data_IF_023572810311
#
_entry.id   IF_023572810311
#
_cell.length_a   1.000
_cell.length_b   1.000
_cell.length_c   1.000
_cell.angle_alpha   90.00
_cell.angle_beta   90.00
_cell.angle_gamma   90.00
#
_symmetry.space_group_name_H-M   'P 1'
#
loop_
_entity.id
_entity.type
_entity.pdbx_description
1 polymer ?
#
# COMPACT_ATOMS: atom_id res chain seq x y z
N UNK A 1 -20.86 -9.55 28.00
CA UNK A 1 -19.66 -9.91 27.28
C UNK A 1 -19.63 -10.28 26.45
N UNK A 2 -20.02 -9.91 25.28
CA UNK A 2 -20.14 -11.08 23.78
C UNK A 2 -18.51 -11.64 24.03
N UNK A 3 -19.02 -12.88 23.39
CA UNK A 3 -17.67 -13.99 23.08
C UNK A 3 -17.38 -13.42 22.02
N UNK A 4 -15.78 -12.57 21.86
CA UNK A 4 -15.71 -12.68 20.49
C UNK A 4 -14.52 -13.24 20.19
N UNK A 5 -15.15 -14.22 18.84
CA UNK A 5 -14.61 -15.35 18.17
C UNK A 5 -13.69 -15.01 17.52
N UNK A 6 -12.60 -15.92 17.37
CA UNK A 6 -11.41 -15.28 17.02
C UNK A 6 -11.69 -16.38 15.54
N UNK A 7 -11.70 -15.44 14.18
CA UNK A 7 -12.52 -15.67 12.78
C UNK A 7 -10.92 -16.26 12.08
N UNK A 8 -10.02 -15.43 12.22
CA UNK A 8 -8.69 -16.08 11.75
C UNK A 8 -7.71 -17.44 12.75
N UNK A 9 -8.41 -17.15 13.57
CA UNK A 9 -8.27 -18.66 14.59
C UNK A 9 -8.70 -19.81 14.13
N UNK A 10 -8.47 -20.24 12.92
CA UNK A 10 -8.91 -21.69 12.20
C UNK A 10 -9.20 -22.55 13.28
N UNK A 11 -9.22 -22.77 14.17
CA UNK A 11 -9.43 -23.48 15.62
C UNK A 11 -10.88 -23.01 16.34
N UNK A 12 -11.76 -22.06 15.98
CA UNK A 12 -13.32 -21.49 16.11
C UNK A 12 -13.03 -21.56 17.62
N UNK A 13 -12.12 -21.13 18.80
CA UNK A 13 -11.95 -20.86 19.90
C UNK A 13 -12.16 -19.54 20.28
N UNK A 14 -12.94 -19.23 21.40
CA UNK A 14 -13.09 -18.08 21.55
C UNK A 14 -11.48 -17.09 22.06
N UNK A 15 -11.13 -15.90 21.93
CA UNK A 15 -10.49 -15.24 22.20
C UNK A 15 -8.98 -15.74 23.50
N UNK A 16 -10.26 -16.43 24.91
CA UNK A 16 -9.39 -16.71 26.08
C UNK A 16 -9.23 -18.43 25.75
N UNK A 17 -9.10 -18.97 24.80
CA UNK A 17 -8.74 -20.24 24.99
C UNK A 17 -7.93 -20.76 24.13
N UNK A 18 -6.90 -19.58 23.17
CA UNK A 18 -6.12 -19.52 22.76
C UNK A 18 -4.70 -19.23 23.11
N UNK A 19 -3.58 -20.36 23.18
CA UNK A 19 -2.50 -20.25 24.36
C UNK A 19 -1.95 -18.97 22.90
N UNK A 20 -2.14 -18.57 21.42
CA UNK A 20 -1.18 -17.85 20.75
C UNK A 20 -1.56 -16.29 21.37
N UNK A 21 -0.27 -15.29 21.36
CA UNK A 21 -0.93 -14.71 21.30
C UNK A 21 -1.18 -13.58 20.25
N UNK A 22 -2.61 -13.47 20.29
CA UNK A 22 -3.89 -13.00 19.73
C UNK A 22 -4.31 -11.89 20.26
N UNK A 23 -4.17 -10.62 19.44
CA UNK A 23 -4.94 -9.14 19.75
C UNK A 23 -5.86 -9.13 19.01
N UNK A 24 -6.96 -8.54 19.28
CA UNK A 24 -7.75 -7.96 18.61
C UNK A 24 -8.51 -6.54 18.80
N UNK A 25 -8.94 -6.14 18.27
CA UNK A 25 -9.74 -4.80 18.31
C UNK A 25 -10.84 -4.68 17.61
N UNK A 26 -11.86 -4.40 18.32
CA UNK A 26 -13.27 -4.56 17.79
C UNK A 26 -13.60 -3.37 17.05
N UNK A 27 -14.66 -3.50 16.54
CA UNK A 27 -15.37 -2.53 15.74
C UNK A 27 -15.84 -1.23 15.82
N UNK A 28 -16.51 -1.77 17.31
CA UNK A 28 -16.37 -0.69 18.45
C UNK A 28 -15.30 0.89 18.22
N UNK A 29 -14.28 -0.16 18.70
CA UNK A 29 -12.81 0.47 19.24
C UNK A 29 -12.26 1.21 17.52
N UNK A 30 -12.56 0.37 16.88
CA UNK A 30 -12.06 0.61 15.21
C UNK A 30 -12.62 2.34 14.67
N UNK A 31 -14.22 2.08 15.15
CA UNK A 31 -15.26 3.71 14.54
C UNK A 31 -14.61 4.71 15.75
N UNK A 32 -14.59 4.33 17.08
CA UNK A 32 -13.93 5.39 17.94
C UNK A 32 -12.83 6.32 17.78
N UNK A 33 -11.82 5.19 17.63
CA UNK A 33 -10.52 5.73 17.33
C UNK A 33 -10.77 6.55 15.82
N UNK A 34 -11.16 6.15 15.46
CA UNK A 34 -11.67 7.30 13.93
C UNK A 34 -10.21 6.93 13.08
N UNK A 35 -9.38 6.36 13.16
CA UNK A 35 -7.77 6.33 12.54
C UNK A 35 -8.36 5.82 10.78
N UNK A 36 -7.58 6.51 9.97
CA UNK A 36 -7.34 6.37 8.71
C UNK A 36 -6.69 4.94 8.18
N UNK A 37 -5.66 4.78 9.20
CA UNK A 37 -4.97 3.27 8.34
C UNK A 37 -4.85 2.19 9.24
N UNK A 38 -4.41 1.52 8.79
CA UNK A 38 -4.54 -0.27 9.17
C UNK A 38 -3.13 0.10 10.31
N UNK A 39 -1.99 0.90 10.41
CA UNK A 39 -1.09 0.40 11.24
C UNK A 39 -1.48 1.44 12.63
N UNK A 40 -1.62 2.58 12.27
CA UNK A 40 -2.23 3.15 13.38
C UNK A 40 -4.13 2.75 14.20
N UNK A 41 -4.69 2.31 13.68
CA UNK A 41 -5.55 1.47 14.14
C UNK A 41 -5.16 0.31 14.75
N UNK A 42 -3.63 0.24 15.02
CA UNK A 42 -3.10 -1.25 15.70
C UNK A 42 -1.66 -1.45 16.35
N UNK A 43 -1.73 0.28 16.29
CA UNK A 43 -0.18 0.42 16.96
C UNK A 43 -0.14 0.44 18.72
N UNK A 44 -1.73 0.97 19.46
CA UNK A 44 -1.34 0.88 20.58
C UNK A 44 -1.20 -1.20 20.96
N UNK A 45 -1.02 -1.94 20.60
CA UNK A 45 -1.41 -3.01 20.86
C UNK A 45 0.08 -3.50 20.99
N UNK A 46 0.26 -4.66 22.18
CA UNK A 46 1.66 -4.46 22.69
C UNK A 46 2.66 -5.61 21.57
N UNK A 47 3.76 -4.77 21.24
CA UNK A 47 4.94 -5.12 19.75
C UNK A 47 4.33 -5.14 18.52
N UNK A 48 3.13 -4.06 18.71
CA UNK A 48 3.27 -3.40 17.25
C UNK A 48 3.17 -2.14 17.18
N UNK A 49 3.85 -1.42 16.36
CA UNK A 49 3.81 -0.01 16.11
C UNK A 49 3.69 -0.04 14.48
N UNK A 50 3.13 1.39 13.85
CA UNK A 50 2.94 2.25 12.84
C UNK A 50 4.31 3.32 11.98
N UNK A 51 4.40 2.68 10.98
CA UNK A 51 5.27 3.45 10.11
C UNK A 51 4.50 4.58 9.21
N UNK A 52 3.96 5.66 9.72
CA UNK A 52 2.64 6.97 8.85
C UNK A 52 3.60 7.53 8.18
N UNK A 53 3.08 7.75 7.07
CA UNK A 53 3.31 8.54 5.82
C UNK A 53 2.50 9.21 5.47
N UNK A 54 2.06 10.08 6.07
CA UNK A 54 0.63 11.32 5.83
C UNK A 54 -0.32 10.81 6.37
N UNK A 55 -1.85 11.39 5.94
CA UNK A 55 -3.05 11.04 6.28
C UNK A 55 -3.52 9.36 5.70
N UNK A 56 -2.88 8.66 4.99
CA UNK A 56 -3.23 7.50 4.79
C UNK A 56 -2.55 6.32 4.77
N UNK A 57 -1.47 6.90 4.87
CA UNK A 57 -0.61 5.43 5.11
C UNK A 57 0.08 5.44 6.31
N UNK A 58 -0.51 4.39 7.07
CA UNK A 58 0.00 3.97 8.15
C UNK A 58 0.18 2.17 8.05
N UNK A 59 2.05 1.70 8.01
CA UNK A 59 2.28 0.08 7.58
C UNK A 59 2.69 -0.22 9.17
N UNK A 60 1.64 -1.17 9.59
CA UNK A 60 1.77 -2.21 10.56
C UNK A 60 3.16 -2.60 10.75
N UNK A 61 3.67 -2.73 11.58
CA UNK A 61 5.38 -3.46 12.73
C UNK A 61 5.04 -4.23 13.08
N UNK A 62 5.10 -5.98 13.56
CA UNK A 62 4.93 -6.31 14.48
C UNK A 62 6.21 -6.43 15.11
N UNK A 63 7.22 -6.66 15.97
CA UNK A 63 8.07 -6.96 16.56
C UNK A 63 9.36 -6.64 15.51
N UNK A 64 9.01 -5.03 15.18
CA UNK A 64 10.26 -4.69 14.24
C UNK A 64 10.27 -5.06 12.68
N UNK A 65 9.35 -6.11 12.60
CA UNK A 65 9.01 -6.88 11.03
C UNK A 65 8.00 -6.00 10.42
N UNK A 66 8.00 -5.57 9.01
CA UNK A 66 7.07 -4.99 8.36
C UNK A 66 7.31 -5.32 7.05
N UNK A 67 6.38 -4.77 6.16
CA UNK A 67 6.20 -5.19 4.43
C UNK A 67 5.61 -6.28 4.04
N UNK A 68 6.46 -7.44 3.38
CA UNK A 68 6.47 -8.14 3.19
C UNK A 68 6.28 -9.64 5.15
N UNK A 69 7.05 -9.35 5.35
CA UNK A 69 7.26 -9.82 6.21
C UNK A 69 6.05 -9.95 7.76
N UNK A 70 5.20 -8.99 7.22
CA UNK A 70 3.55 -8.69 8.16
C UNK A 70 2.72 -9.11 6.73
N UNK A 71 1.58 -9.77 6.96
CA UNK A 71 1.05 -10.26 5.73
C UNK A 71 -0.32 -9.81 6.19
N UNK A 72 -1.08 -9.28 5.56
CA UNK A 72 -2.53 -8.41 5.94
C UNK A 72 -3.13 -9.06 4.95
N UNK A 73 -4.73 -9.77 5.95
CA UNK A 73 -5.47 -10.74 5.07
C UNK A 73 -7.11 -9.54 5.47
N UNK A 74 -8.12 -9.70 4.29
CA UNK A 74 -9.52 -9.55 4.09
C UNK A 74 -10.01 -10.62 4.46
N UNK A 75 -10.89 -10.90 5.37
CA UNK A 75 -11.82 -11.81 5.46
C UNK A 75 -10.94 -13.48 5.57
N UNK A 76 -9.89 -13.38 6.24
CA UNK A 76 -8.86 -14.32 6.29
C UNK A 76 -8.34 -14.94 4.38
N UNK A 77 -8.47 -14.16 3.49
CA UNK A 77 -7.83 -14.10 2.41
C UNK A 77 -6.67 -12.70 1.89
N UNK A 78 -5.04 -13.52 1.72
CA UNK A 78 -4.20 -12.30 1.23
C UNK A 78 -4.85 -11.21 0.86
N UNK A 79 -4.54 -10.22 1.11
CA UNK A 79 -4.94 -9.03 0.21
C UNK A 79 -2.97 -8.42 -0.52
N UNK A 80 -3.55 -8.48 -1.74
CA UNK A 80 -2.58 -8.29 -2.58
C UNK A 80 -2.43 -7.05 -3.81
N UNK A 81 -1.59 -6.42 -2.72
CA UNK A 81 -1.60 -4.92 -3.15
C UNK A 81 -0.03 -4.42 -3.04
N UNK A 82 0.37 -3.25 -3.50
CA UNK A 82 2.04 -2.85 -3.53
C UNK A 82 2.45 -2.42 -2.31
N UNK A 83 1.57 -2.64 -1.51
CA UNK A 83 2.07 -1.92 -0.07
C UNK A 83 3.55 -2.43 0.88
N UNK A 84 3.71 -3.83 0.36
CA UNK A 84 4.74 -4.58 0.58
C UNK A 84 6.30 -3.72 -0.05
N UNK A 85 5.89 -3.23 -1.22
CA UNK A 85 7.14 -2.22 -1.78
C UNK A 85 7.80 -1.28 -1.87
N UNK A 86 7.04 -0.47 -1.04
CA UNK A 86 7.84 1.12 -0.49
C UNK A 86 6.83 1.50 1.08
N UNK A 87 7.45 2.38 2.12
CA UNK A 87 7.03 2.13 3.17
C UNK A 87 6.00 3.63 3.06
N UNK A 88 5.60 4.24 1.55
CA UNK A 88 4.89 5.51 1.25
C UNK A 88 3.48 4.54 0.68
N UNK A 89 3.15 3.28 0.39
CA UNK A 89 2.50 2.61 -0.43
C UNK A 89 1.33 2.15 0.72
N UNK A 90 0.24 2.99 0.63
CA UNK A 90 -1.23 2.18 1.36
C UNK A 90 -1.55 0.86 1.17
N UNK A 91 -2.06 0.84 2.01
CA UNK A 91 -3.09 -0.46 2.69
C UNK A 91 -4.01 -0.67 2.02
N UNK A 92 -4.56 -1.49 0.90
CA UNK A 92 -5.92 -0.88 0.16
C UNK A 92 -7.11 -2.06 0.98
N UNK A 93 -7.68 -1.73 1.80
CA UNK A 93 -8.52 -1.70 2.93
C UNK A 93 -9.74 -1.31 3.01
N UNK A 94 -10.50 -1.54 3.42
CA UNK A 94 -11.74 -0.66 4.06
C UNK A 94 -11.55 -0.96 5.61
N UNK A 95 -11.67 0.50 6.73
CA UNK A 95 -11.77 -0.12 7.79
C UNK A 95 -13.17 -0.01 8.08
N UNK A 96 -13.55 0.81 7.52
CA UNK A 96 -15.27 1.54 8.08
C UNK A 96 -16.13 0.52 8.45
N UNK A 97 -16.12 -0.63 7.99
CA UNK A 97 -17.40 -1.83 8.09
C UNK A 97 -16.33 -2.62 8.77
N UNK A 98 -14.99 -2.67 9.13
CA UNK A 98 -14.74 -3.85 10.20
C UNK A 98 -15.53 -3.67 11.24
N UNK A 99 -15.82 -5.47 11.64
CA UNK A 99 -16.41 -5.53 13.02
C UNK A 99 -14.78 -5.84 13.97
N UNK A 100 -13.90 -6.43 13.24
CA UNK A 100 -12.70 -6.62 14.16
C UNK A 100 -11.48 -7.01 13.24
N UNK A 101 -10.80 -6.58 14.04
CA UNK A 101 -9.09 -6.64 13.68
C UNK A 101 -8.41 -7.87 14.07
N UNK A 102 -7.68 -8.92 13.67
CA UNK A 102 -6.92 -9.51 14.72
C UNK A 102 -5.81 -9.79 14.47
N UNK A 103 -4.31 -10.29 14.87
CA UNK A 103 -3.03 -9.68 14.85
C UNK A 103 -2.97 -11.12 15.29
N UNK A 104 -2.36 -12.09 14.65
CA UNK A 104 -2.13 -13.56 14.69
C UNK A 104 -0.84 -13.52 14.41
N UNK A 105 -0.07 -14.35 15.65
CA UNK A 105 1.53 -14.78 15.56
C UNK A 105 1.10 -16.16 16.43
N UNK A 106 2.27 -16.68 15.21
CA UNK A 106 2.61 -18.35 16.16
C UNK A 106 2.34 -19.21 14.54
N UNK A 107 2.19 -20.65 15.26
CA UNK A 107 2.65 -21.20 14.30
C UNK A 107 0.81 -21.88 13.16
N UNK A 108 -0.32 -21.27 14.38
CA UNK A 108 -1.44 -21.26 13.15
C UNK A 108 -1.44 -20.22 11.95
N UNK A 109 -0.40 -19.45 12.10
CA UNK A 109 -0.39 -18.31 10.54
C UNK A 109 -0.21 -19.20 9.95
N UNK A 110 0.47 -20.11 9.94
CA UNK A 110 1.38 -20.90 8.06
C UNK A 110 -0.24 -21.49 7.70
N UNK A 111 -1.49 -21.49 8.31
CA UNK A 111 -2.34 -22.09 7.53
C UNK A 111 -2.92 -21.06 6.50
N UNK A 112 -2.92 -19.79 6.67
CA UNK A 112 -3.37 -18.83 5.76
C UNK A 112 -2.40 -18.23 4.50
N UNK A 113 -1.13 -18.26 4.56
CA UNK A 113 -0.19 -17.49 3.66
C UNK A 113 1.67 -18.33 4.37
N UNK A 114 2.42 -17.85 3.61
CA UNK A 114 3.81 -17.96 3.77
C UNK A 114 4.62 -16.32 4.40
N UNK A 115 5.39 -16.39 4.41
CA UNK A 115 6.06 -15.10 4.98
C UNK A 115 5.77 -14.51 6.00
N UNK A 116 4.94 -14.76 7.09
CA UNK A 116 4.40 -14.94 8.02
C UNK A 116 5.51 -14.65 9.52
N UNK A 117 6.32 -14.40 8.97
CA UNK A 117 7.72 -14.15 9.87
C UNK A 117 7.25 -12.94 11.60
N UNK A 118 6.18 -11.98 11.06
CA UNK A 118 6.17 -11.06 11.66
C UNK A 118 5.06 -11.43 12.67
N UNK A 119 3.76 -11.96 11.80
CA UNK A 119 2.72 -12.55 11.91
C UNK A 119 1.73 -12.12 10.71
N UNK A 120 0.68 -11.89 11.41
CA UNK A 120 -0.66 -11.99 10.25
C UNK A 120 -1.47 -11.09 10.77
N UNK A 121 -1.91 -9.71 9.87
CA UNK A 121 -3.35 -8.69 10.74
C UNK A 121 -4.28 -9.10 9.78
N UNK A 122 -5.27 -9.56 10.51
CA UNK A 122 -6.76 -10.08 9.08
C UNK A 122 -8.05 -8.94 9.90
N UNK A 123 -8.16 -8.60 8.43
CA UNK A 123 -9.78 -7.64 8.77
C UNK A 123 -10.65 -8.10 8.31
N UNK A 124 -12.04 -7.99 9.87
CA UNK A 124 -12.71 -8.90 8.86
C UNK A 124 -14.11 -8.12 9.30
N UNK A 125 -15.01 -8.80 8.57
CA UNK A 125 -16.20 -7.53 7.82
C UNK A 125 -17.31 -9.16 8.21
N UNK A 126 -18.51 -8.43 7.56
CA UNK A 126 -19.96 -9.50 7.64
C UNK A 126 -20.29 -9.23 6.24
N UNK A 127 -18.98 -9.02 5.68
CA UNK A 127 -19.85 -8.82 4.04
C UNK A 127 -20.76 -10.16 3.35
N UNK A 128 -19.89 -11.06 3.40
CA UNK A 128 -20.29 -13.06 3.73
C UNK A 128 -20.88 -13.07 4.69
N UNK A 129 -21.91 -12.90 5.42
CA UNK A 129 -22.42 -13.91 6.92
C UNK A 129 -22.97 -15.33 6.98
N UNK A 130 -21.97 -15.90 7.85
CA UNK A 130 -22.01 -17.16 8.09
C UNK A 130 -22.61 -17.72 9.18
N UNK A 131 -23.97 -16.75 9.50
CA UNK A 131 -24.89 -17.20 10.18
C UNK A 131 -26.06 -16.08 9.81
N UNK A 132 -27.32 -16.19 9.98
CA UNK A 132 -28.24 -15.79 9.32
C UNK A 132 -28.17 -14.80 10.56
N UNK A 133 -28.54 -13.22 10.22
CA UNK A 133 -27.91 -11.73 9.92
C UNK A 133 -29.55 -11.16 10.51
N UNK A 134 -29.47 -10.38 11.96
CA UNK A 134 -30.70 -9.67 12.00
C UNK A 134 -30.65 -8.37 11.15
N UNK A 135 -31.33 -7.21 10.92
CA UNK A 135 -31.78 -6.09 10.21
C UNK A 135 -30.74 -5.29 11.00
N UNK A 136 -30.02 -4.53 9.91
CA UNK A 136 -29.52 -3.25 10.90
C UNK A 136 -28.60 -2.62 9.75
N UNK A 137 -28.67 -1.23 10.58
CA UNK A 137 -28.59 0.07 9.64
C UNK A 137 -27.51 1.02 10.48
N UNK A 138 -26.77 1.36 9.56
CA UNK A 138 -25.88 2.45 10.46
C UNK A 138 -25.34 3.64 9.28
N UNK A 139 -25.47 4.42 9.99
CA UNK A 139 -25.36 5.41 9.20
C UNK A 139 -23.82 6.38 10.46
N UNK A 140 -22.82 6.53 9.93
CA UNK A 140 -21.87 7.07 10.20
C UNK A 140 -21.74 8.78 9.61
N UNK A 141 -20.94 9.76 10.56
CA UNK A 141 -20.06 11.32 10.14
C UNK A 141 -19.11 11.19 11.23
N UNK A 142 -17.78 11.77 10.34
CA UNK A 142 -16.86 12.11 11.40
C UNK A 142 -16.35 13.34 10.52
N UNK A 143 -15.64 14.41 10.92
CA UNK A 143 -15.43 15.95 11.04
C UNK A 143 -13.94 15.42 11.91
N UNK A 144 -12.69 15.47 11.48
CA UNK A 144 -11.82 15.96 11.74
C UNK A 144 -10.81 17.87 11.51
N UNK A 145 -10.64 18.23 12.64
CA UNK A 145 -10.09 19.67 12.73
C UNK A 145 -8.71 20.04 12.26
N UNK A 146 -7.64 18.77 12.30
CA UNK A 146 -6.52 18.60 12.26
C UNK A 146 -5.97 19.21 10.54
N UNK A 147 -7.00 18.16 9.81
CA UNK A 147 -6.81 18.12 8.21
C UNK A 147 -8.09 18.84 7.49
N UNK A 148 -8.92 19.02 7.91
CA UNK A 148 -10.60 19.43 7.52
C UNK A 148 -11.55 18.76 6.88
N UNK A 149 -11.03 17.18 7.68
CA UNK A 149 -11.27 15.95 7.19
C UNK A 149 -12.33 16.03 6.85
N UNK A 150 -13.71 15.10 6.40
CA UNK A 150 -14.66 14.67 6.46
C UNK A 150 -14.78 13.07 6.53
N UNK A 151 -15.81 11.83 6.87
CA UNK A 151 -15.90 10.77 6.66
C UNK A 151 -17.04 10.46 6.61
N UNK A 152 -17.84 9.69 5.28
CA UNK A 152 -19.16 9.42 5.96
C UNK A 152 -19.05 7.82 5.74
N UNK A 153 -20.25 7.36 6.44
CA UNK A 153 -20.36 5.74 6.18
C UNK A 153 -21.71 5.13 6.18
N UNK A 154 -21.69 4.16 5.68
CA UNK A 154 -23.43 3.72 5.54
C UNK A 154 -22.91 1.98 5.70
N UNK A 155 -24.43 1.77 6.21
CA UNK A 155 -23.91 -0.01 6.30
C UNK A 155 -25.16 -0.59 6.18
N UNK A 156 -25.69 -1.61 6.01
CA UNK A 156 -27.12 -2.40 5.70
C UNK A 156 -26.70 -3.74 5.67
N UNK A 157 -27.39 -4.41 6.59
CA UNK A 157 -27.72 -5.55 6.50
C UNK A 157 -29.01 -5.83 6.54
N UNK A 158 -29.58 -7.20 6.28
CA UNK A 158 -31.29 -7.95 6.21
C UNK A 158 -31.46 -9.69 6.07
N UNK A 159 -31.88 -10.15 7.06
CA UNK A 159 -32.16 -11.50 6.55
C UNK A 159 -33.30 -11.59 5.56
N UNK A 160 -33.32 -11.61 4.06
CA UNK A 160 -34.18 -11.94 3.54
C UNK A 160 -34.54 -13.56 2.95
N UNK A 161 -35.42 -14.25 3.70
CA UNK A 161 -35.86 -15.56 3.54
C UNK A 161 -34.68 -16.60 3.87
N UNK A 162 -33.44 -16.53 4.72
CA UNK A 162 -32.71 -17.53 4.27
C UNK A 162 -31.63 -16.74 3.66
N UNK A 163 -31.77 -15.41 2.84
CA UNK A 163 -30.58 -15.16 2.30
C UNK A 163 -30.52 -13.82 2.80
N UNK A 164 -28.87 -13.87 3.72
CA UNK A 164 -28.18 -13.09 4.25
C UNK A 164 -27.93 -12.15 3.12
N UNK A 165 -28.14 -10.49 3.08
CA UNK A 165 -27.32 -9.94 2.03
C UNK A 165 -26.81 -7.90 2.89
N UNK A 166 -25.89 -7.72 2.57
CA UNK A 166 -25.15 -6.71 2.76
C UNK A 166 -24.82 -5.53 2.13
N UNK A 167 -24.42 -4.51 2.55
CA UNK A 167 -23.75 -2.88 1.79
C UNK A 167 -23.15 -2.65 2.83
N UNK A 168 -21.78 -1.79 2.60
CA UNK A 168 -20.97 -1.08 3.19
C UNK A 168 -20.77 -0.01 1.96
N UNK A 169 -20.77 1.22 2.39
CA UNK A 169 -20.46 2.42 1.58
C UNK A 169 -19.28 3.46 2.57
N UNK A 170 -18.02 3.66 2.11
CA UNK A 170 -17.81 4.63 3.09
C UNK A 170 -16.94 5.93 1.69
N UNK A 171 -16.89 7.19 2.34
CA UNK A 171 -16.27 8.44 1.13
C UNK A 171 -15.72 8.64 2.62
N UNK A 172 -14.40 9.32 2.46
CA UNK A 172 -13.50 9.88 3.27
C UNK A 172 -12.91 11.38 2.59
N UNK A 173 -12.75 12.34 2.88
CA UNK A 173 -11.80 13.24 2.20
C UNK A 173 -11.19 14.32 3.21
N UNK A 174 -9.89 14.11 3.18
CA UNK A 174 -9.04 15.02 4.26
C UNK A 174 -8.27 16.09 3.54
N UNK A 175 -7.73 17.01 3.67
CA UNK A 175 -7.05 17.68 3.13
C UNK A 175 -5.64 17.60 3.91
N UNK A 176 -4.37 18.29 3.64
CA UNK A 176 -3.19 18.65 4.25
C UNK A 176 -3.51 18.79 5.90
N UNK A 177 -2.55 18.08 6.78
CA UNK A 177 -2.25 18.13 7.92
C UNK A 177 -1.92 19.58 8.57
N UNK A 178 -2.68 20.19 9.29
CA UNK A 178 -2.09 21.41 10.51
C UNK A 178 -1.31 21.29 10.77
N UNK A 179 -0.08 21.46 10.95
CA UNK A 179 1.00 21.12 11.95
C UNK A 179 1.67 22.41 12.76
N UNK A 180 1.64 22.73 13.62
CA UNK A 180 2.76 23.49 14.71
C UNK A 180 4.15 24.48 13.71
N UNK A 181 3.83 25.88 14.08
CA UNK A 181 4.67 26.24 12.88
C UNK A 181 6.07 26.10 13.70
N UNK A 182 7.04 26.08 12.66
CA UNK A 182 8.34 25.24 12.77
C UNK A 182 8.39 23.83 13.14
N UNK A 183 7.53 23.50 12.96
CA UNK A 183 7.87 21.88 13.22
C UNK A 183 8.47 21.17 11.19
N UNK A 184 7.99 21.99 10.42
CA UNK A 184 8.70 21.54 9.08
C UNK A 184 10.41 22.02 9.52
N UNK A 185 11.13 21.42 9.01
CA UNK A 185 12.97 22.27 9.15
C UNK A 185 12.59 21.94 7.46
N UNK A 186 12.79 23.55 6.63
CA UNK A 186 13.53 23.46 5.29
C UNK A 186 15.18 23.34 5.28
N UNK A 187 15.60 23.06 4.91
CA UNK A 187 17.29 22.96 4.35
C UNK A 187 17.43 23.73 4.05
N UNK A 188 18.50 25.10 4.43
CA UNK A 188 18.45 25.98 3.98
C UNK A 188 19.72 25.76 3.20
N UNK A 189 19.63 26.20 2.25
CA UNK A 189 20.67 26.08 0.98
C UNK A 189 21.52 26.78 1.63
N UNK A 190 23.37 26.66 1.99
CA UNK A 190 24.19 27.19 2.09
C UNK A 190 24.33 27.74 0.98
N UNK A 191 24.11 29.33 0.63
CA UNK A 191 24.75 30.16 0.10
C UNK A 191 25.83 30.27 -0.09
N UNK A 192 27.28 29.27 -0.49
CA UNK A 192 29.09 29.79 -0.39
C UNK A 192 28.93 31.18 -0.56
N UNK A 193 28.91 32.08 0.44
CA UNK A 193 29.54 33.74 -0.08
C UNK A 193 31.05 33.27 -0.34
N UNK A 194 31.17 33.33 -1.73
CA UNK A 194 32.67 33.24 -2.18
C UNK A 194 32.69 34.81 -2.47
N UNK A 195 33.75 35.57 -1.26
CA UNK A 195 34.13 36.82 -1.24
C UNK A 195 33.47 37.94 -1.95
N UNK A 196 33.57 39.36 -0.67
CA UNK A 196 33.99 40.36 -0.46
C UNK A 196 32.85 41.42 -1.12
N UNK A 197 31.67 41.82 -0.74
CA UNK A 197 31.62 43.80 -0.97
C UNK A 197 31.09 44.49 0.03
N UNK A 198 31.88 45.64 0.01
CA UNK A 198 31.20 46.27 1.29
C UNK A 198 30.23 46.41 1.86
N UNK A 199 29.57 46.31 3.34
CA UNK A 199 29.18 47.49 4.20
C UNK A 199 28.32 47.74 3.43
N UNK A 200 26.93 47.13 3.70
CA UNK A 200 25.41 47.59 3.52
C UNK A 200 24.70 46.67 4.72
N UNK A 201 24.58 47.18 5.91
CA UNK A 201 24.01 46.64 6.77
C UNK A 201 22.45 47.09 6.58
N UNK A 202 21.75 46.59 5.36
CA UNK A 202 20.30 45.88 5.00
C UNK A 202 19.79 44.93 5.91
N UNK A 203 18.80 44.91 6.57
CA UNK A 203 18.37 43.91 7.52
C UNK A 203 17.59 43.20 6.73
N UNK A 204 18.08 41.87 6.30
CA UNK A 204 17.21 41.03 5.88
C UNK A 204 16.80 40.49 6.90
N UNK A 205 15.31 41.16 6.78
CA UNK A 205 13.68 40.01 7.59
C UNK A 205 14.48 38.68 7.13
N UNK A 206 14.74 37.74 7.64
CA UNK A 206 14.71 36.21 7.15
C UNK A 206 12.78 36.14 7.56
N UNK A 207 12.43 35.98 6.18
CA UNK A 207 11.40 35.30 6.02
C UNK A 207 11.70 33.72 6.29
N UNK A 208 11.47 33.64 7.76
CA UNK A 208 10.61 32.12 8.14
C UNK A 208 9.71 32.19 7.54
N UNK A 209 9.34 30.95 6.16
CA UNK A 209 8.23 31.01 6.18
C UNK A 209 7.36 30.16 6.87
N UNK A 210 6.83 30.59 7.69
CA UNK A 210 6.34 29.30 9.08
C UNK A 210 5.28 28.09 8.34
N UNK A 211 4.93 27.57 7.60
CA UNK A 211 4.24 27.02 7.33
C UNK A 211 3.99 26.06 7.84
N UNK A 212 2.22 26.47 8.35
CA UNK A 212 1.21 25.50 9.40
C UNK A 212 0.94 24.60 8.79
N UNK A 213 1.26 23.82 7.48
CA UNK A 213 0.71 22.48 7.45
C UNK A 213 1.76 21.37 6.55
N UNK A 214 1.36 20.10 6.68
CA UNK A 214 1.97 19.50 5.92
C UNK A 214 2.34 18.63 4.77
N UNK A 215 2.54 19.78 3.52
CA UNK A 215 2.18 19.08 2.29
C UNK A 215 1.97 17.80 1.77
N UNK A 216 1.17 17.71 0.91
CA UNK A 216 0.87 16.59 0.23
C UNK A 216 0.19 15.56 1.32
N UNK A 217 -0.29 16.01 2.10
CA UNK A 217 -0.63 14.77 2.82
C UNK A 217 -1.98 14.53 3.37
N UNK A 218 -2.84 15.19 2.43
CA UNK A 218 -3.65 14.93 1.94
C UNK A 218 -4.69 13.64 1.43
N UNK A 219 -5.45 13.13 1.57
CA UNK A 219 -6.15 11.71 0.78
C UNK A 219 -8.13 11.68 0.81
N UNK A 220 -7.99 10.99 -0.38
CA UNK A 220 -9.24 10.92 -0.76
C UNK A 220 -9.85 9.62 -0.61
N UNK A 221 -10.63 9.01 -0.52
CA UNK A 221 -11.25 7.33 -0.60
C UNK A 221 -12.82 7.66 -0.63
N UNK A 222 -13.16 6.29 -1.87
CA UNK A 222 -14.28 6.24 -1.56
C UNK A 222 -14.47 4.19 -1.73
N UNK A 223 -15.44 3.39 -1.63
CA UNK A 223 -15.46 2.02 -1.27
C UNK A 223 -16.99 1.96 -1.22
N UNK A 224 -16.91 0.78 -1.88
CA UNK A 224 -18.32 0.46 -1.74
C UNK A 224 -18.19 -1.19 -1.68
N UNK A 225 -18.87 -1.98 -0.82
CA UNK A 225 -18.65 -3.73 -0.99
C UNK A 225 -20.16 -4.03 -0.60
N UNK A 226 -20.46 -5.19 -1.24
CA UNK A 226 -22.16 -5.83 -1.78
C UNK A 226 -21.91 -7.30 -0.98
N UNK A 227 -22.48 -7.87 -0.31
CA UNK A 227 -22.12 -9.12 -0.30
C UNK A 227 -23.88 -9.84 0.31
N UNK A 228 -23.73 -11.18 -0.26
CA UNK A 228 -24.53 -12.50 0.28
C UNK A 228 -24.22 -13.53 0.73
N UNK A 229 -25.32 -13.99 1.54
CA UNK A 229 -25.05 -15.58 1.95
C UNK A 229 -26.36 -16.25 1.95
N UNK A 230 -26.20 -17.53 2.39
CA UNK A 230 -27.01 -18.38 2.13
C UNK A 230 -26.64 -19.62 3.60
N UNK A 231 -27.59 -19.53 4.72
CA UNK A 231 -27.23 -20.33 6.02
C UNK A 231 -28.15 -21.68 5.83
N UNK A 232 -27.37 -22.44 6.49
CA UNK A 232 -27.88 -24.05 6.63
C UNK A 232 -27.57 -24.80 8.07
N UNK A 233 -28.12 -25.63 8.31
CA UNK A 233 -27.77 -26.12 9.38
C UNK A 233 -26.21 -27.10 9.15
N UNK A 234 -25.52 -27.25 7.64
CA UNK A 234 -24.63 -27.86 7.58
C UNK A 234 -23.33 -26.90 7.20
N UNK A 235 -23.92 -25.82 6.95
CA UNK A 235 -22.81 -24.85 7.05
C UNK A 235 -23.62 -23.53 5.71
N UNK A 236 -22.93 -22.51 5.54
CA UNK A 236 -22.89 -21.82 4.73
C UNK A 236 -21.98 -21.38 3.05
N UNK A 237 -22.87 -21.20 2.63
CA UNK A 237 -22.27 -20.11 1.01
C UNK A 237 -22.51 -18.88 0.66
N UNK A 238 -21.46 -18.35 0.49
CA UNK A 238 -21.72 -16.51 0.23
C UNK A 238 -20.39 -15.86 -1.03
N UNK A 239 -21.10 -14.73 -1.40
CA UNK A 239 -20.31 -13.99 -2.37
C UNK A 239 -20.22 -12.54 -1.75
N UNK A 240 -18.92 -12.26 -1.89
CA UNK A 240 -19.38 -10.59 -1.94
C UNK A 240 -18.23 -9.63 -3.43
N UNK A 241 -18.60 -9.01 -3.52
CA UNK A 241 -17.64 -7.77 -4.87
C UNK A 241 -17.83 -6.25 -3.92
N UNK A 242 -16.62 -5.96 -3.73
CA UNK A 242 -16.04 -4.82 -3.49
C UNK A 242 -15.17 -4.15 -4.45
N UNK A 243 -15.11 -2.88 -4.62
CA UNK A 243 -14.73 -1.63 -4.81
C UNK A 243 -14.35 -0.25 -4.71
N UNK A 244 -13.26 -0.28 -4.71
CA UNK A 244 -12.34 0.93 -3.57
C UNK A 244 -11.46 1.61 -4.99
N UNK A 245 -11.24 3.19 -4.77
CA UNK A 245 -10.52 4.15 -5.15
C UNK A 245 -10.62 5.13 -4.21
N UNK A 246 -8.84 5.13 -4.26
CA UNK A 246 -8.01 6.02 -3.07
C UNK A 246 -7.45 6.82 -4.13
N UNK A 247 -6.75 8.24 -3.16
CA UNK A 247 -6.06 9.64 -3.81
C UNK A 247 -5.25 9.98 -2.74
N UNK A 248 -4.00 9.94 -2.61
CA UNK A 248 -3.33 10.55 -1.83
C UNK A 248 -2.14 11.39 -2.04
N UNK A 249 -1.80 12.36 -1.48
CA UNK A 249 -0.19 13.35 -1.60
C UNK A 249 0.86 12.53 -0.62
N UNK A 250 1.73 12.23 -1.24
CA UNK A 250 3.17 11.44 -0.85
C UNK A 250 3.77 13.08 -0.02
N UNK A 251 4.38 13.26 1.20
CA UNK A 251 5.01 14.03 1.30
C UNK A 251 6.34 14.03 1.68
N UNK A 252 7.01 14.96 1.70
CA UNK A 252 8.62 14.90 1.66
C UNK A 252 9.15 14.19 0.39
N UNK A 253 8.64 14.30 -0.34
CA UNK A 253 8.87 14.13 -2.28
C UNK A 253 8.64 15.22 -2.43
N UNK A 254 10.04 15.46 -3.09
CA UNK A 254 9.92 16.92 -4.37
C UNK A 254 11.04 18.11 -3.86
N UNK A 255 11.91 17.71 -2.47
CA UNK A 255 13.31 18.70 -2.21
C UNK A 255 13.80 18.21 -2.47
N UNK A 256 14.11 17.37 -3.16
CA UNK A 256 15.59 17.01 -3.49
C UNK A 256 16.21 16.44 -4.82
N UNK A 257 16.01 18.12 -5.88
CA UNK A 257 17.09 17.72 -7.32
C UNK A 257 18.02 18.79 -6.94
N UNK A 258 18.89 17.95 -6.41
CA UNK A 258 20.35 18.87 -6.37
C UNK A 258 20.69 19.27 -7.56
N UNK A 259 20.55 20.77 -7.66
CA UNK A 259 20.85 21.24 -9.14
C UNK A 259 22.39 20.47 -9.86
N UNK A 260 22.88 20.05 -10.03
CA UNK A 260 24.18 19.93 -11.22
C UNK A 260 24.40 21.36 -11.49
N UNK A 261 24.73 21.95 -10.76
CA UNK A 261 25.02 23.13 -11.85
C UNK A 261 26.36 22.97 -12.42
N UNK A 262 26.27 23.03 -14.01
CA UNK A 262 27.40 23.34 -14.68
C UNK A 262 27.50 24.84 -14.70
N UNK A 263 28.45 25.38 -14.14
CA UNK A 263 29.12 26.47 -14.18
C UNK A 263 29.94 27.12 -15.93
N UNK A 264 29.09 27.80 -16.70
CA UNK A 264 29.45 28.70 -17.59
C UNK A 264 29.49 30.21 -17.58
N UNK A 265 30.43 31.01 -17.26
CA UNK A 265 30.90 31.85 -17.18
C UNK A 265 30.16 32.53 -18.07
N UNK A 266 29.36 33.68 -18.31
CA UNK A 266 29.34 34.73 -19.21
C UNK A 266 28.29 36.10 -18.75
N UNK A 267 29.12 36.99 -18.09
CA UNK A 267 29.00 38.38 -18.21
C UNK A 267 28.08 39.07 -19.44
N UNK A 268 27.34 39.38 -18.61
CA UNK A 268 27.03 41.18 -18.80
C UNK A 268 25.40 41.34 -18.62
N UNK A 269 25.16 42.58 -17.76
CA UNK A 269 24.38 43.93 -17.20
C UNK A 269 23.55 43.80 -18.50
N UNK A 270 22.20 43.62 -17.50
CA UNK A 270 20.89 44.76 -17.42
C UNK A 270 19.32 44.45 -16.67
N UNK A 271 19.40 45.53 -15.93
CA UNK A 271 17.76 45.91 -16.07
C UNK A 271 17.18 45.06 -14.78
N UNK A 272 16.94 46.07 -13.44
CA UNK A 272 15.61 45.85 -12.93
C UNK A 272 14.34 46.29 -13.32
N UNK A 273 13.55 44.73 -12.93
CA UNK A 273 12.40 44.36 -13.13
C UNK A 273 12.05 43.78 -11.93
N UNK A 274 11.42 44.24 -11.25
CA UNK A 274 10.96 43.42 -9.80
C UNK A 274 9.53 42.51 -10.34
N UNK A 275 10.34 41.27 -11.16
CA UNK A 275 9.23 40.06 -10.92
C UNK A 275 9.18 39.27 -9.30
N UNK A 276 8.13 39.17 -9.39
CA UNK A 276 7.67 38.76 -8.08
C UNK A 276 7.94 36.81 -7.81
N UNK A 277 8.68 37.22 -7.14
CA UNK A 277 9.04 35.50 -6.41
C UNK A 277 7.62 34.53 -6.79
N UNK A 278 7.48 34.18 -7.40
CA UNK A 278 6.11 32.56 -7.42
C UNK A 278 6.69 31.68 -6.05
N UNK A 279 5.98 31.85 -5.29
CA UNK A 279 6.26 31.03 -4.43
C UNK A 279 6.44 29.49 -5.15
N UNK A 280 7.52 28.70 -5.21
CA UNK A 280 7.91 27.57 -5.42
C UNK A 280 7.21 26.88 -4.66
N UNK A 281 5.79 26.63 -4.49
CA UNK A 281 5.03 25.32 -3.91
C UNK A 281 5.94 24.15 -4.35
N UNK A 282 6.46 22.86 -3.40
CA UNK A 282 6.84 22.19 -3.71
C UNK A 282 6.18 21.38 -4.86
N UNK A 283 6.57 20.55 -5.89
CA UNK A 283 6.34 19.65 -6.78
C UNK A 283 4.94 18.89 -5.98
N UNK A 284 3.75 18.86 -6.52
CA UNK A 284 3.30 17.79 -5.86
C UNK A 284 3.09 16.15 -6.33
N UNK A 285 3.25 15.20 -5.45
CA UNK A 285 3.44 14.20 -5.66
C UNK A 285 2.21 13.29 -5.34
N UNK A 286 1.29 12.73 -6.05
CA UNK A 286 0.19 11.66 -5.65
C UNK A 286 0.14 10.97 -6.21
N UNK A 287 -0.86 9.53 -5.28
CA UNK A 287 -1.23 8.89 -5.91
C UNK A 287 -2.71 8.04 -6.20
N UNK A 288 -2.93 7.57 -7.16
CA UNK A 288 -4.87 6.97 -7.54
C UNK A 288 -3.76 5.37 -7.25
N UNK A 289 -5.08 4.99 -6.34
CA UNK A 289 -5.53 3.47 -6.42
C UNK A 289 -6.97 3.27 -7.23
N UNK A 290 -7.07 1.87 -7.68
CA UNK A 290 -7.98 1.53 -7.90
C UNK A 290 -8.44 -0.12 -7.87
N UNK A 291 -9.25 -0.53 -6.79
CA UNK A 291 -9.18 -2.12 -6.78
C UNK A 291 -10.13 -2.37 -6.69
N UNK A 292 -10.77 -3.85 -7.29
CA UNK A 292 -11.87 -4.30 -7.74
C UNK A 292 -11.63 -5.48 -6.96
N UNK A 293 -12.41 -6.59 -6.24
CA UNK A 293 -12.29 -7.49 -5.47
C UNK A 293 -13.71 -8.53 -5.60
N UNK A 294 -13.76 -9.44 -6.14
CA UNK A 294 -14.93 -10.96 -5.72
C UNK A 294 -14.11 -11.88 -5.05
N UNK A 295 -15.17 -11.88 -4.23
CA UNK A 295 -15.08 -13.38 -3.16
C UNK A 295 -16.12 -14.36 -3.39
N UNK A 296 -15.74 -15.24 -3.13
CA UNK A 296 -16.59 -16.70 -2.70
C UNK A 296 -16.01 -17.48 -1.82
N UNK A 297 -16.77 -17.36 -0.78
CA UNK A 297 -16.81 -18.33 0.54
C UNK A 297 -17.90 -19.17 1.16
N UNK A 298 -17.12 -20.29 1.91
CA UNK A 298 -18.25 -20.86 2.19
C UNK A 298 -17.76 -22.12 3.13
N UNK A 299 -18.68 -22.76 3.86
CA UNK A 299 -18.17 -24.02 5.14
C UNK A 299 -19.34 -24.92 5.08
N UNK A 300 -18.77 -26.25 4.87
CA UNK A 300 -19.65 -27.07 4.76
C UNK A 300 -19.29 -28.57 6.03
N UNK A 301 -20.37 -29.14 6.78
CA UNK A 301 -19.89 -30.21 7.55
C UNK A 301 -19.88 -31.30 6.97
N UNK A 302 -19.17 -32.20 6.75
CA UNK A 302 -18.49 -33.23 6.18
C UNK A 302 -19.32 -34.52 7.30
N UNK A 303 -20.67 -34.63 7.99
CA UNK A 303 -20.73 -35.47 8.51
C UNK A 303 -21.44 -36.78 7.76
N UNK A 304 -20.73 -38.08 8.14
CA UNK A 304 -20.89 -39.08 7.53
C UNK A 304 -19.35 -39.43 6.84
N UNK A 305 -18.64 -38.34 6.30
CA UNK A 305 -16.94 -38.71 6.27
C UNK A 305 -15.86 -38.98 7.33
N UNK A 306 -15.54 -40.51 6.79
CA UNK A 306 -14.56 -40.68 8.23
C UNK A 306 -13.18 -39.97 8.50
N UNK A 307 -12.78 -39.21 7.75
CA UNK A 307 -11.66 -38.46 7.15
C UNK A 307 -11.30 -37.09 7.70
N UNK A 308 -12.82 -36.08 7.53
CA UNK A 308 -12.57 -34.70 7.71
C UNK A 308 -14.18 -34.42 9.03
N UNK A 309 -14.28 -33.73 9.85
CA UNK A 309 -15.82 -32.79 10.00
C UNK A 309 -16.33 -32.04 9.37
N UNK A 310 -15.75 -30.84 8.87
CA UNK A 310 -15.84 -29.89 8.12
C UNK A 310 -14.74 -29.78 6.81
N UNK A 311 -15.32 -28.60 6.00
CA UNK A 311 -14.12 -27.94 4.95
C UNK A 311 -14.97 -26.21 4.71
N UNK A 312 -14.11 -25.76 4.96
CA UNK A 312 -13.73 -24.13 4.83
C UNK A 312 -13.06 -24.22 3.19
N UNK A 313 -13.98 -23.26 2.66
CA UNK A 313 -13.21 -22.82 1.02
C UNK A 313 -13.39 -21.40 0.99
N UNK A 314 -12.49 -20.66 0.01
CA UNK A 314 -12.27 -19.47 -0.49
C UNK A 314 -11.77 -19.56 -1.95
N UNK A 315 -12.26 -18.68 -2.74
CA UNK A 315 -12.28 -17.75 -4.09
C UNK A 315 -11.83 -16.77 -3.86
N UNK A 316 -11.26 -16.07 -4.20
CA UNK A 316 -11.25 -14.46 -4.51
C UNK A 316 -10.47 -14.39 -5.98
N UNK A 317 -11.11 -13.02 -6.36
CA UNK A 317 -10.56 -12.59 -7.85
C UNK A 317 -10.24 -11.26 -7.66
N UNK A 318 -9.27 -11.08 -8.07
CA UNK A 318 -8.47 -9.54 -7.65
C UNK A 318 -7.97 -8.56 -8.38
N UNK A 319 -8.32 -7.64 -8.88
CA UNK A 319 -7.37 -6.78 -9.84
C UNK A 319 -7.12 -5.26 -9.04
N UNK A 320 -6.26 -5.07 -9.26
CA UNK A 320 -5.47 -3.59 -8.45
C UNK A 320 -4.69 -2.80 -9.15
N UNK A 321 -4.91 -1.78 -8.87
CA UNK A 321 -3.35 -1.00 -9.57
C UNK A 321 -3.44 0.61 -8.65
N UNK A 322 -2.52 0.98 -9.06
CA UNK A 322 -1.74 1.73 -8.13
C UNK A 322 -1.01 2.92 -8.90
N UNK A 323 -1.02 4.43 -9.30
CA UNK A 323 0.02 5.04 -10.03
C UNK A 323 0.16 6.17 -9.33
N UNK A 324 1.40 6.65 -9.38
CA UNK A 324 2.47 7.50 -8.31
C UNK A 324 2.62 8.25 -9.93
N UNK A 325 2.44 9.94 -9.48
CA UNK A 325 2.16 11.41 -10.59
C UNK A 325 2.90 12.20 -9.84
N UNK A 326 3.72 13.02 -10.41
CA UNK A 326 4.21 13.93 -10.59
C UNK A 326 2.63 15.24 -11.04
N UNK A 327 2.37 16.34 -10.33
CA UNK A 327 1.31 17.12 -10.09
C UNK A 327 2.36 18.07 -12.39
N UNK A 328 1.39 17.82 -13.11
CA UNK A 328 2.18 18.83 -14.36
C UNK A 328 1.64 20.37 -13.94
N UNK A 329 2.73 21.30 -14.25
CA UNK A 329 2.21 22.90 -13.83
C UNK A 329 1.59 23.16 -15.00
N UNK A 330 0.33 23.54 -15.13
CA UNK A 330 0.17 24.04 -15.66
C UNK A 330 0.47 25.51 -16.16
N UNK A 331 1.22 25.52 -17.22
CA UNK A 331 2.05 26.54 -18.16
C UNK A 331 0.62 27.19 -18.59
N UNK A 332 0.13 28.51 -17.89
CA UNK A 332 -0.83 29.37 -19.27
C UNK A 332 -0.16 30.06 -20.10
N UNK A 333 0.34 28.97 -20.98
CA UNK A 333 0.79 29.77 -22.68
C UNK A 333 0.16 30.91 -22.98
N UNK A 334 0.81 32.14 -22.64
CA UNK A 334 0.36 33.06 -22.93
C UNK A 334 1.04 33.49 -24.54
N UNK A 335 -0.15 33.23 -25.48
CA UNK A 335 0.40 33.42 -26.52
C UNK A 335 1.21 35.04 -26.92
N UNK A 336 2.20 34.75 -26.42
CA UNK A 336 3.31 36.02 -26.76
C UNK A 336 3.87 35.49 -28.56
N UNK A 337 3.33 36.16 -29.80
CA UNK A 337 3.85 36.01 -31.21
C UNK A 337 4.72 37.28 -31.05
N UNK A 338 6.02 36.74 -30.87
CA UNK A 338 7.19 37.29 -31.78
C UNK A 338 8.35 36.43 -32.40
N UNK A 339 8.41 36.80 -33.46
CA UNK A 339 9.60 35.66 -34.11
C UNK A 339 10.80 35.50 -34.19
N UNK A 340 11.89 34.94 -33.42
CA UNK A 340 12.84 34.61 -34.11
C UNK A 340 13.54 33.23 -33.41
N UNK A 341 13.83 32.20 -34.50
CA UNK A 341 14.34 30.94 -34.47
C UNK A 341 15.55 30.62 -33.18
N UNK A 342 15.26 30.22 -31.81
CA UNK A 342 16.64 29.68 -31.41
C UNK A 342 15.80 28.53 -30.48
N UNK A 343 15.32 27.15 -31.08
CA UNK A 343 15.31 25.93 -30.53
C UNK A 343 16.73 25.58 -29.94
N UNK A 344 16.45 26.03 -28.24
CA UNK A 344 17.26 24.98 -27.56
C UNK A 344 16.27 24.39 -26.50
N UNK A 345 16.13 22.67 -27.33
CA UNK A 345 15.28 22.14 -26.50
C UNK A 345 15.77 21.75 -24.72
N UNK A 346 15.45 22.42 -24.26
CA UNK A 346 15.15 22.34 -22.38
C UNK A 346 13.89 21.29 -22.60
N UNK A 347 14.40 19.95 -22.81
CA UNK A 347 13.62 18.94 -22.23
C UNK A 347 13.78 18.82 -21.00
N UNK A 348 12.81 19.84 -19.94
CA UNK A 348 12.35 19.80 -18.56
C UNK A 348 12.10 17.92 -18.76
N UNK A 349 12.92 17.35 -18.13
CA UNK A 349 12.44 15.91 -17.78
C UNK A 349 11.31 15.87 -17.17
N UNK A 350 9.91 16.25 -16.98
CA UNK A 350 9.38 15.57 -16.28
C UNK A 350 9.21 13.75 -16.43
N UNK A 351 9.13 13.91 -15.20
CA UNK A 351 9.36 12.05 -15.13
C UNK A 351 8.15 11.67 -15.27
N UNK A 352 7.21 10.81 -16.09
CA UNK A 352 5.79 10.51 -16.25
C UNK A 352 5.40 9.44 -15.33
N UNK A 353 3.99 9.50 -14.75
CA UNK A 353 3.75 8.26 -13.98
C UNK A 353 3.97 6.98 -13.96
N UNK A 354 3.86 6.38 -13.08
CA UNK A 354 4.68 4.99 -12.87
C UNK A 354 3.40 4.36 -12.28
N UNK A 355 3.03 3.27 -12.78
CA UNK A 355 1.67 2.52 -12.67
C UNK A 355 2.26 1.46 -12.21
N UNK A 356 1.99 0.63 -10.86
CA UNK A 356 1.81 -0.83 -10.64
C UNK A 356 0.16 -1.49 -10.78
N UNK A 357 0.52 -3.16 -11.61
CA UNK A 357 -0.45 -3.32 -11.55
C UNK A 357 -0.15 -4.86 -11.29
N UNK A 358 -1.26 -5.52 -10.04
CA UNK A 358 -1.63 -6.83 -9.20
C UNK A 358 -3.17 -7.56 -10.28
N UNK A 359 -2.76 -8.26 -10.80
CA UNK A 359 -4.06 -9.26 -11.01
C UNK A 359 -4.08 -10.44 -10.79
N UNK A 360 -4.66 -11.07 -9.98
CA UNK A 360 -4.67 -12.10 -8.62
C UNK A 360 -5.82 -13.35 -9.04
N UNK A 361 -5.68 -14.43 -8.58
CA UNK A 361 -6.79 -15.43 -8.13
C UNK A 361 -6.05 -16.22 -7.52
N UNK A 362 -7.20 -16.29 -6.34
CA UNK A 362 -6.70 -16.96 -5.27
C UNK A 362 -7.92 -18.02 -5.26
N UNK A 363 -7.60 -19.75 -4.44
CA UNK A 363 -8.73 -20.93 -4.20
C UNK A 363 -7.86 -21.25 -2.98
N UNK A 364 -8.51 -21.72 -1.93
CA UNK A 364 -8.18 -22.03 -1.02
C UNK A 364 -9.52 -22.77 -0.16
N UNK A 365 -8.85 -24.33 0.69
CA UNK A 365 -8.98 -25.14 1.14
C UNK A 365 -8.53 -25.75 2.61
N UNK A 366 -9.94 -25.47 3.75
CA UNK A 366 -9.04 -26.10 5.23
C UNK A 366 -10.30 -27.01 5.57
N UNK A 367 -9.70 -28.32 6.10
CA UNK A 367 -9.98 -29.46 5.94
C UNK A 367 -9.81 -29.23 7.66
N UNK A 368 -10.89 -29.46 8.26
CA UNK A 368 -10.84 -29.96 9.77
C UNK A 368 -10.99 -31.46 9.87
N UNK A 369 -10.47 -32.14 10.76
CA UNK A 369 -9.28 -33.12 11.10
C UNK A 369 -9.49 -33.62 12.78
N UNK A 370 -10.27 -32.33 13.55
CA UNK A 370 -9.81 -32.44 15.39
C UNK A 370 -10.72 -33.41 15.38
N UNK A 371 -10.29 -33.89 16.45
CA UNK A 371 -11.00 -35.19 17.74
C UNK A 371 -10.96 -34.82 18.90
N UNK A 372 -11.29 -35.63 19.87
CA UNK A 372 -12.09 -35.22 21.28
C UNK A 372 -10.01 -34.90 22.03
N UNK A 373 -8.97 -34.98 21.17
CA UNK A 373 -7.58 -34.78 21.83
C UNK A 373 -6.77 -34.13 21.19
N UNK A 374 -6.90 -33.73 19.82
CA UNK A 374 -6.42 -32.80 19.03
C UNK A 374 -7.39 -31.88 18.20
N UNK A 375 -6.51 -30.79 18.15
CA UNK A 375 -7.51 -29.69 17.01
C UNK A 375 -6.41 -29.90 15.96
N UNK A 376 -6.96 -30.03 15.13
CA UNK A 376 -5.95 -30.71 13.42
C UNK A 376 -6.49 -29.99 12.39
N UNK A 377 -5.72 -29.57 11.42
CA UNK A 377 -6.06 -28.79 10.28
C UNK A 377 -5.17 -28.84 9.49
N UNK A 378 -5.71 -29.42 7.74
CA UNK A 378 -5.05 -28.71 6.61
C UNK A 378 -5.68 -27.78 6.15
N UNK A 379 -5.01 -27.68 4.83
CA UNK A 379 -4.92 -26.58 3.92
C UNK A 379 -4.29 -26.73 3.14
N UNK A 380 -4.71 -26.37 1.75
CA UNK A 380 -4.73 -25.98 0.33
C UNK A 380 -5.02 -24.92 -0.08
N UNK A 381 -3.60 -24.18 -0.62
CA UNK A 381 -3.64 -23.11 -1.74
C UNK A 381 -3.12 -23.03 -2.60
N UNK A 382 -3.97 -22.19 -3.63
CA UNK A 382 -3.85 -21.94 -5.34
C UNK A 382 -3.64 -21.01 -5.17
N UNK A 383 -2.61 -20.20 -5.66
CA UNK A 383 -2.29 -19.03 -6.30
C UNK A 383 -2.36 -18.59 -7.90
N UNK A 384 -2.91 -18.12 -8.47
CA UNK A 384 -2.07 -17.41 -9.51
C UNK A 384 -2.15 -15.63 -9.48
N UNK A 385 -1.31 -15.29 -9.76
CA UNK A 385 -0.56 -13.56 -9.84
C UNK A 385 0.11 -13.17 -11.10
N UNK A 386 -0.48 -12.09 -11.59
CA UNK A 386 0.34 -11.82 -12.34
C UNK A 386 0.25 -10.02 -12.07
N UNK A 387 1.97 -9.42 -11.60
CA UNK A 387 2.44 -8.70 -11.57
C UNK A 387 2.93 -7.63 -12.89
N UNK A 388 2.85 -6.31 -13.06
CA UNK A 388 3.73 -5.33 -13.68
C UNK A 388 4.21 -3.99 -13.53
N UNK A 389 4.62 -3.25 -13.70
CA UNK A 389 5.07 -1.95 -13.45
C UNK A 389 5.58 -1.00 -14.73
N UNK A 390 4.95 0.33 -14.82
CA UNK A 390 4.58 0.80 -16.54
C UNK A 390 5.05 1.62 -15.91
N UNK A 391 5.89 3.03 -16.62
CA UNK A 391 6.29 3.98 -16.82
C UNK A 391 7.68 4.21 -17.03
N UNK A 392 8.35 5.83 -16.05
CA UNK A 392 9.72 6.31 -16.42
C UNK A 392 10.30 5.27 -15.25
N UNK A 393 9.51 5.14 -14.07
CA UNK A 393 10.35 4.27 -12.57
C UNK A 393 10.46 2.73 -13.16
N UNK A 394 10.23 2.16 -13.85
CA UNK A 394 9.73 0.49 -14.36
C UNK A 394 10.73 0.28 -14.09
N UNK A 395 11.47 -0.35 -12.73
CA UNK A 395 12.10 -1.62 -12.38
C UNK A 395 12.09 -2.96 -12.54
N UNK A 396 11.12 -3.36 -13.03
CA UNK A 396 10.43 -4.41 -13.30
C UNK A 396 9.99 -4.65 -14.33
N UNK A 397 10.38 -5.76 -15.79
CA UNK A 397 9.04 -6.09 -15.98
C UNK A 397 8.19 -7.25 -15.81
N UNK A 398 6.98 -7.18 -16.58
CA UNK A 398 5.97 -8.16 -16.04
C UNK A 398 6.11 -9.40 -15.84
N UNK A 399 5.60 -9.88 -14.77
CA UNK A 399 6.87 -11.11 -14.02
C UNK A 399 4.91 -11.75 -13.42
N UNK A 400 4.77 -13.15 -13.77
CA UNK A 400 3.82 -14.09 -13.25
C UNK A 400 4.16 -15.29 -12.08
N UNK A 401 3.24 -15.18 -11.31
CA UNK A 401 3.66 -16.42 -10.03
C UNK A 401 2.08 -17.35 -10.28
N UNK A 402 2.77 -18.36 -10.02
CA UNK A 402 2.41 -19.90 -9.65
C UNK A 402 2.41 -20.30 -8.35
N UNK A 403 1.31 -20.46 -7.68
CA UNK A 403 1.93 -20.80 -6.07
C UNK A 403 0.79 -22.27 -5.86
N UNK A 404 1.36 -23.37 -5.46
CA UNK A 404 0.43 -24.71 -4.85
C UNK A 404 1.04 -24.80 -2.99
N UNK A 405 0.43 -24.49 -2.08
CA UNK A 405 0.80 -24.51 -1.17
C UNK A 405 0.29 -25.72 -0.15
N UNK A 406 0.30 -26.76 0.69
CA UNK A 406 0.26 -27.34 1.54
C UNK A 406 0.40 -27.08 2.91
N UNK A 407 -0.90 -26.76 3.88
CA UNK A 407 -0.11 -26.57 5.69
C UNK A 407 -1.03 -27.96 6.28
N UNK A 408 -0.41 -28.01 7.35
CA UNK A 408 -0.67 -28.80 8.72
C UNK A 408 -0.58 -27.68 9.75
N UNK A 409 -1.76 -28.13 10.81
CA UNK A 409 -1.64 -27.33 12.05
C UNK A 409 -1.85 -28.63 12.91
N UNK A 410 -1.30 -28.85 13.90
CA UNK A 410 -1.86 -29.37 15.23
C UNK A 410 -1.92 -28.62 16.81
N UNK A 411 -2.89 -28.49 17.53
CA UNK A 411 -3.21 -28.81 18.93
C UNK A 411 -3.21 -29.16 19.70
N UNK A 412 -2.60 -29.05 21.06
CA UNK A 412 -3.22 -30.25 21.89
C UNK A 412 -2.88 -29.57 23.39
N UNK A 413 -4.33 -29.50 24.03
CA UNK A 413 -3.81 -29.31 25.53
C UNK A 413 -3.16 -30.59 26.62
N UNK A 414 -2.18 -30.45 27.35
CA UNK A 414 -1.85 -31.21 28.20
C UNK A 414 -1.82 -30.61 29.69
N UNK A 415 -1.30 -31.23 30.44
CA UNK A 415 -1.95 -31.12 31.91
C UNK A 415 -0.53 -29.92 32.01
N UNK A 416 -0.96 -28.76 32.12
CA UNK A 416 0.24 -27.78 32.40
C UNK A 416 1.04 -27.25 31.34
N UNK A 417 0.97 -27.56 30.27
CA UNK A 417 0.94 -26.32 29.40
C UNK A 417 0.53 -27.51 27.86
N UNK A 418 -0.03 -26.48 26.98
CA UNK A 418 -0.51 -26.59 25.36
C UNK A 418 1.05 -26.63 24.13
N UNK A 419 0.81 -27.29 23.22
CA UNK A 419 1.63 -27.95 21.72
C UNK A 419 0.68 -26.97 21.04
N UNK A 420 1.68 -26.48 20.05
CA UNK A 420 1.53 -25.69 19.01
C UNK A 420 2.56 -26.47 17.89
N UNK A 421 1.86 -26.86 16.61
CA UNK A 421 2.55 -26.75 15.88
C UNK A 421 2.02 -26.85 14.27
N UNK A 422 2.42 -25.93 13.52
CA UNK A 422 2.41 -26.17 12.41
C UNK A 422 3.55 -25.86 11.16
N UNK A 423 3.32 -26.48 10.03
CA UNK A 423 4.23 -26.87 9.00
C UNK A 423 3.65 -26.38 7.49
N UNK A 424 4.54 -26.16 7.22
CA UNK A 424 3.68 -25.50 5.34
C UNK A 424 4.78 -25.81 4.51
N UNK A 425 4.16 -26.22 3.20
CA UNK A 425 5.32 -26.66 2.06
C UNK A 425 4.58 -25.77 1.00
N UNK A 426 5.51 -25.12 -0.04
CA UNK A 426 5.11 -23.95 -0.70
C UNK A 426 5.94 -24.63 -1.73
N UNK A 427 5.14 -24.77 -3.53
CA UNK A 427 5.68 -24.64 -4.57
C UNK A 427 5.59 -23.16 -5.06
N UNK A 428 6.60 -22.67 -5.84
CA UNK A 428 6.80 -21.44 -5.84
C UNK A 428 6.89 -21.37 -7.60
N UNK A 429 6.70 -20.96 -8.40
CA UNK A 429 7.31 -20.45 -9.56
C UNK A 429 6.85 -19.76 -10.42
N UNK A 430 7.89 -18.45 -10.80
CA UNK A 430 7.88 -17.33 -10.96
C UNK A 430 8.42 -16.84 -12.48
N UNK A 431 7.75 -16.67 -13.41
CA UNK A 431 7.95 -16.11 -14.55
C UNK A 431 8.16 -14.56 -14.98
N UNK A 432 8.86 -14.54 -16.15
CA UNK A 432 9.19 -13.11 -16.40
C UNK A 432 10.47 -12.95 -17.32
N UNK A 433 10.31 -11.05 -17.92
CA UNK A 433 10.99 -11.47 -19.33
C UNK A 433 12.71 -10.83 -18.27
N UNK A 434 13.67 -10.79 -18.59
CA UNK A 434 14.94 -9.95 -18.58
C UNK A 434 15.38 -9.32 -19.29
N UNK A 435 15.51 -7.89 -19.40
CA UNK A 435 16.13 -6.60 -19.81
C UNK A 435 17.51 -6.93 -20.05
N UNK A 436 18.50 -7.92 -20.69
CA UNK A 436 19.73 -7.24 -20.81
C UNK A 436 20.01 -6.09 -20.80
N UNK A 437 20.64 -5.42 -19.88
CA UNK A 437 21.31 -4.44 -20.53
C UNK A 437 22.14 -4.15 -21.68
N UNK A 438 21.98 -3.38 -22.68
CA UNK A 438 23.13 -3.58 -23.56
C UNK A 438 24.12 -2.83 -22.94
N UNK A 439 25.25 -3.75 -22.98
CA UNK A 439 26.61 -2.69 -23.00
C UNK A 439 26.77 -2.25 -24.26
N UNK A 440 26.78 -1.10 -24.38
CA UNK A 440 27.18 0.11 -25.30
C UNK A 440 28.88 -0.40 -25.08
N UNK A 441 29.09 -1.12 -26.15
CA UNK A 441 30.26 -1.31 -26.95
C UNK A 441 30.71 -0.26 -27.73
N UNK A 442 31.32 1.20 -26.65
CA UNK A 442 32.02 2.22 -27.36
C UNK A 442 33.07 1.87 -28.02
N UNK A 443 33.06 1.43 -29.84
CA UNK A 443 33.52 1.27 -30.59
C UNK A 443 34.61 2.71 -30.99
N UNK A 444 35.64 2.94 -29.81
CA UNK A 444 36.90 3.76 -30.08
C UNK A 444 37.42 3.19 -31.55
N UNK A 445 36.71 3.70 -32.48
CA UNK A 445 37.33 3.79 -34.19
C UNK A 445 38.62 5.05 -33.50
N UNK A 446 39.85 4.40 -33.26
CA UNK A 446 40.72 4.74 -33.27
C UNK A 446 41.35 5.58 -34.77
N UNK A 447 40.54 6.67 -35.28
CA UNK A 447 41.41 7.22 -36.13
C UNK A 447 42.48 7.61 -36.56
N UNK A 448 44.01 6.59 -36.83
CA UNK A 448 44.96 7.32 -36.94
C UNK A 448 44.74 7.54 -38.64
N UNK A 449 45.47 9.09 -37.76
CA UNK A 449 45.71 10.28 -38.98
C UNK A 449 46.97 9.89 -38.94
N UNK A 450 47.38 9.08 -40.50
CA UNK A 450 49.22 9.59 -40.49
C UNK A 450 49.17 11.12 -41.35
N UNK A 451 49.87 11.64 -40.60
CA UNK A 451 50.40 12.98 -41.50
C UNK A 451 51.59 12.98 -42.43
N UNK A 452 51.32 12.41 -43.34
CA UNK A 452 52.74 12.20 -44.59
C UNK A 452 52.81 13.70 -44.90
N UNK A 453 54.38 13.89 -44.15
CA UNK A 453 55.20 14.88 -44.19
C UNK A 453 56.07 14.68 -45.76
N UNK A 454 55.72 15.51 -47.01
CA UNK A 454 56.71 15.65 -48.19
C UNK A 454 57.50 16.35 -47.89
N UNK A 455 58.74 16.36 -47.59
CA UNK A 455 59.77 17.17 -47.48
C UNK A 455 60.41 17.36 -48.98
N UNK A 456 60.35 18.58 -50.39
CA UNK A 456 60.38 18.76 -51.22
C UNK A 456 62.14 19.57 -50.82
N UNK A 457 63.01 18.50 -50.97
CA UNK A 457 63.97 19.38 -51.12
C UNK A 457 64.87 19.73 -52.64
N UNK A 458 65.04 20.86 -53.22
CA UNK A 458 65.79 21.24 -54.12
C UNK A 458 66.67 22.00 -53.81
N UNK A 459 67.45 20.77 -54.22
CA UNK A 459 69.06 21.60 -54.54
C UNK A 459 69.46 22.36 -55.97
N UNK A 460 69.54 23.51 -56.35
CA UNK A 460 70.01 23.81 -57.47
C UNK A 460 71.99 23.40 -57.38
N UNK A 461 72.20 23.03 -58.55
CA UNK A 461 72.85 23.43 -59.25
C UNK A 461 73.54 22.95 -60.51
#
# INVERSE_FOLDING_TARGET
MEEVIVTSAIIGKSASEIADPIHIVSGDDISTEATQSLGETVDDLLGVSSADYGSAVGQPIIRGMSGSRVKILDNGIVNRDVSGLGADHFNDLDLGNAQQIEVVRGPSSLLYTNGTIGGIINVVDNSIAMEDVEQLVKVGGETQSVNEGNTTTFFYQDNLNNLNVSFAYKNTDLENYDVPNGAIMHEEEEHHDDEAHDEHEEEHEEHEENVGFLSNSDFASESMKFGASVVSDNGYLGFSISSSESSYGIPFHGEGHEGHGHGDEHGDEHGDEEEGHDEHEGERIFTNTDSDKFDIKGSYDLDGFNFANSVDFFYRDSDYSFTEQHAEEEHEEEEHHDEEEHHDEHEGHSEGPTTFTNDSAEAGFIFDLSNDLYSQKVSFNLVNEDTAIFGSEAFMNPASREEFTVGYYLSRSFNGFDLDLGVRYDTIDNSGSVTSAHEEEHHDEDEDHHDEDEHHDEDEH
#
